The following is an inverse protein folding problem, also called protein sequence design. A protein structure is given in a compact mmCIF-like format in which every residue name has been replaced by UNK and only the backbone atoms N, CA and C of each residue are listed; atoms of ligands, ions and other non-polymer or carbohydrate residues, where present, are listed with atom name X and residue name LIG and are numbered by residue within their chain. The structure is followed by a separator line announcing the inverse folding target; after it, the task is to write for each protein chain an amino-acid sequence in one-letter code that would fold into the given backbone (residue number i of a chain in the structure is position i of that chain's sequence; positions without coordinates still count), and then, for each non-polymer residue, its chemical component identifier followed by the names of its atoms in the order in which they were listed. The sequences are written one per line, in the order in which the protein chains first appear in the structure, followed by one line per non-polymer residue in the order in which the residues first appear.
data_IF_484716156098
#
_entry.id   IF_484716156098
#
_cell.length_a   1.000
_cell.length_b   1.000
_cell.length_c   1.000
_cell.angle_alpha   90.00
_cell.angle_beta   90.00
_cell.angle_gamma   90.00
#
_symmetry.space_group_name_H-M   'P 1'
#
loop_
_entity.id
_entity.type
_entity.pdbx_description
1 polymer ?
#
# COMPACT_ATOMS: atom_id res chain seq x y z
N UNK A 1 -18.90 -30.69 -7.83
CA UNK A 1 -18.54 -29.41 -8.48
C UNK A 1 -17.64 -28.33 -7.78
N UNK A 2 -16.41 -28.13 -8.59
CA UNK A 2 -15.43 -27.37 -8.07
C UNK A 2 -15.23 -25.80 -7.61
N UNK A 3 -16.11 -25.28 -6.54
CA UNK A 3 -16.55 -23.99 -6.37
C UNK A 3 -15.70 -22.72 -7.37
N UNK A 4 -16.57 -22.19 -8.50
CA UNK A 4 -15.50 -21.00 -9.34
C UNK A 4 -15.22 -20.53 -8.03
N UNK A 5 -13.78 -19.90 -8.31
CA UNK A 5 -13.14 -18.71 -7.43
C UNK A 5 -14.15 -17.53 -7.29
N UNK A 6 -13.89 -16.81 -6.04
CA UNK A 6 -15.12 -15.48 -5.96
C UNK A 6 -14.61 -14.45 -6.46
N UNK A 7 -14.87 -13.39 -7.04
CA UNK A 7 -14.56 -12.58 -7.47
C UNK A 7 -13.60 -11.67 -7.03
N UNK A 8 -13.69 -11.33 -5.33
CA UNK A 8 -12.12 -10.90 -4.79
C UNK A 8 -11.50 -11.83 -4.47
N UNK A 9 -11.11 -13.11 -4.68
CA UNK A 9 -10.12 -14.03 -4.93
C UNK A 9 -9.46 -13.78 -5.91
N UNK A 10 -10.24 -14.06 -7.15
CA UNK A 10 -9.71 -13.38 -8.73
C UNK A 10 -9.27 -11.97 -8.71
N UNK A 11 -9.73 -10.81 -8.02
CA UNK A 11 -9.22 -10.19 -8.14
C UNK A 11 -7.23 -9.48 -7.57
N UNK A 12 -7.46 -10.52 -6.57
CA UNK A 12 -6.27 -10.60 -5.31
C UNK A 12 -5.13 -11.42 -6.39
N UNK A 13 -5.77 -12.55 -6.65
CA UNK A 13 -4.87 -13.18 -7.45
C UNK A 13 -4.55 -12.95 -8.78
N UNK A 14 -5.24 -12.26 -9.61
CA UNK A 14 -4.68 -11.29 -10.96
C UNK A 14 -3.39 -9.94 -10.40
N UNK A 15 -3.44 -9.16 -9.10
CA UNK A 15 -3.23 -8.37 -9.18
C UNK A 15 -1.74 -9.16 -8.55
N UNK A 16 -1.46 -10.03 -7.85
CA UNK A 16 -0.09 -10.47 -7.36
C UNK A 16 0.59 -10.77 -8.75
N UNK A 17 0.58 -11.42 -9.64
CA UNK A 17 0.69 -11.60 -10.78
C UNK A 17 1.18 -10.27 -11.66
N UNK A 18 0.18 -9.54 -11.71
CA UNK A 18 0.36 -7.80 -12.51
C UNK A 18 1.73 -7.31 -11.49
N UNK A 19 1.21 -7.08 -10.38
CA UNK A 19 2.21 -5.84 -9.29
C UNK A 19 3.60 -6.63 -9.30
N UNK A 20 4.16 -7.66 -10.04
CA UNK A 20 5.51 -8.54 -10.14
C UNK A 20 5.63 -8.03 -11.68
N UNK A 21 4.76 -8.18 -12.51
CA UNK A 21 4.94 -7.25 -14.38
C UNK A 21 5.87 -6.33 -13.98
N UNK A 22 4.67 -5.29 -13.07
CA UNK A 22 4.71 -3.67 -12.31
C UNK A 22 6.54 -3.49 -12.30
N UNK A 23 6.94 -4.39 -11.36
CA UNK A 23 8.24 -4.50 -10.20
C UNK A 23 8.77 -4.86 -11.32
N UNK A 24 9.06 -5.50 -12.52
CA UNK A 24 9.60 -5.48 -13.09
C UNK A 24 10.36 -4.62 -14.03
N UNK A 25 9.13 -4.01 -14.56
CA UNK A 25 9.11 -2.31 -15.30
C UNK A 25 10.09 -1.31 -15.05
N UNK A 26 9.92 -1.67 -13.71
CA UNK A 26 10.11 -0.27 -12.73
C UNK A 26 11.76 -0.82 -12.94
N UNK A 27 12.42 -1.73 -12.39
CA UNK A 27 13.77 -2.30 -12.55
C UNK A 27 14.36 -1.87 -13.74
N UNK A 28 13.82 -2.36 -14.94
CA UNK A 28 13.88 -1.93 -16.48
C UNK A 28 13.62 -0.65 -16.76
N UNK A 29 13.20 0.10 -15.90
CA UNK A 29 13.30 1.80 -16.39
C UNK A 29 14.60 2.22 -15.20
N UNK A 30 14.62 2.00 -14.53
CA UNK A 30 16.15 2.31 -13.44
C UNK A 30 17.25 1.88 -14.58
N UNK A 31 17.39 1.00 -14.47
CA UNK A 31 18.72 0.46 -15.29
C UNK A 31 18.86 0.82 -17.11
N UNK A 32 18.32 1.67 -17.42
CA UNK A 32 18.32 2.45 -18.84
C UNK A 32 18.75 3.75 -18.28
N UNK A 33 18.38 4.36 -16.94
CA UNK A 33 19.11 5.92 -16.50
C UNK A 33 18.26 6.28 -16.67
N UNK A 34 17.09 6.77 -17.87
CA UNK A 34 16.30 7.67 -18.07
C UNK A 34 15.00 7.23 -17.73
N UNK A 35 15.03 8.28 -16.64
CA UNK A 35 13.71 8.63 -15.63
C UNK A 35 12.55 9.20 -16.07
N UNK A 36 12.89 10.04 -16.94
CA UNK A 36 11.92 10.77 -17.56
C UNK A 36 11.26 11.64 -16.26
N UNK A 37 11.73 12.54 -15.11
CA UNK A 37 10.70 12.77 -14.44
C UNK A 37 9.85 13.82 -14.91
N UNK A 38 9.28 14.17 -14.29
CA UNK A 38 8.09 15.33 -14.02
C UNK A 38 7.60 15.97 -12.94
N UNK A 39 7.72 17.12 -12.58
CA UNK A 39 7.10 17.53 -11.22
C UNK A 39 5.90 17.98 -11.16
N UNK A 40 4.74 17.19 -10.81
CA UNK A 40 3.19 17.50 -10.77
C UNK A 40 3.31 18.17 -9.97
N UNK A 41 3.53 18.72 -9.13
CA UNK A 41 3.75 19.91 -7.83
C UNK A 41 4.55 20.03 -6.98
N UNK A 42 4.59 20.70 -5.92
CA UNK A 42 5.69 20.95 -4.72
C UNK A 42 6.10 19.53 -4.05
N UNK A 43 7.20 18.84 -4.67
CA UNK A 43 7.77 17.56 -4.24
C UNK A 43 6.90 16.57 -4.18
N UNK A 44 6.24 16.20 -5.40
CA UNK A 44 5.47 15.44 -6.45
C UNK A 44 5.89 15.02 -7.61
N UNK A 45 6.77 14.03 -7.62
CA UNK A 45 7.36 13.73 -8.47
C UNK A 45 6.67 12.61 -8.97
N UNK A 46 6.93 12.27 -11.03
CA UNK A 46 5.89 11.40 -11.39
C UNK A 46 7.90 10.52 -12.47
N UNK A 47 7.65 9.52 -12.54
CA UNK A 47 8.99 9.15 -13.78
C UNK A 47 8.07 7.96 -14.30
N UNK A 48 8.74 7.91 -15.41
CA UNK A 48 8.10 6.88 -16.54
C UNK A 48 8.11 5.59 -16.10
N UNK A 49 8.89 5.40 -14.84
CA UNK A 49 8.72 3.93 -13.91
C UNK A 49 6.76 4.17 -13.79
N UNK A 50 6.05 5.12 -12.84
CA UNK A 50 4.90 5.32 -12.22
C UNK A 50 4.17 4.61 -13.86
N UNK A 51 4.26 5.38 -14.82
CA UNK A 51 3.56 5.43 -16.06
C UNK A 51 3.43 4.25 -16.48
N UNK A 52 4.51 3.65 -16.62
CA UNK A 52 4.66 2.20 -17.29
C UNK A 52 4.02 1.45 -16.23
N UNK A 53 4.69 1.27 -15.12
CA UNK A 53 3.61 0.39 -14.13
C UNK A 53 2.26 0.55 -14.00
N UNK A 54 1.84 1.94 -13.73
CA UNK A 54 0.04 1.84 -13.88
C UNK A 54 -0.48 1.71 -14.81
N UNK A 55 -0.01 1.62 -16.20
CA UNK A 55 0.17 1.38 -17.70
C UNK A 55 -0.91 -0.31 -17.17
N UNK A 56 0.59 -0.63 -17.05
CA UNK A 56 0.35 -2.26 -16.90
C UNK A 56 -0.45 -2.63 -16.14
N UNK A 57 -0.64 -2.27 -14.98
CA UNK A 57 -1.65 -2.56 -13.63
C UNK A 57 -2.94 -1.77 -14.13
N UNK A 58 -3.66 -1.48 -14.49
CA UNK A 58 -4.76 -0.69 -15.12
C UNK A 58 -5.36 -1.35 -16.03
N UNK A 59 -4.52 -1.89 -17.12
CA UNK A 59 -4.65 -2.21 -18.37
C UNK A 59 -4.98 -3.97 -17.89
N UNK A 60 -4.22 -4.50 -17.72
CA UNK A 60 -4.39 -5.65 -17.09
C UNK A 60 -5.63 -6.08 -16.14
N UNK A 61 -5.43 -5.47 -15.26
CA UNK A 61 -7.14 -5.68 -14.34
C UNK A 61 -8.32 -5.16 -14.96
N UNK A 62 -8.34 -4.01 -15.91
CA UNK A 62 -9.35 -3.43 -16.37
C UNK A 62 -9.87 -5.11 -17.76
N UNK A 63 -8.82 -5.13 -18.35
CA UNK A 63 -9.40 -6.47 -18.98
C UNK A 63 -10.00 -7.68 -18.52
N UNK A 64 -9.35 -8.16 -17.45
CA UNK A 64 -9.91 -8.80 -16.63
C UNK A 64 -11.71 -8.62 -15.51
N UNK A 65 -11.53 -7.54 -15.72
CA UNK A 65 -12.59 -7.07 -14.43
C UNK A 65 -13.25 -6.01 -14.95
N UNK A 66 -14.56 -5.55 -16.13
CA UNK A 66 -14.42 -4.59 -16.58
C UNK A 66 -15.75 -4.08 -16.13
N UNK A 67 -16.33 -4.29 -15.27
CA UNK A 67 -17.51 -3.85 -14.73
C UNK A 67 -16.68 -3.18 -13.18
N UNK A 68 -15.58 -3.52 -12.35
CA UNK A 68 -14.87 -2.68 -11.22
C UNK A 68 -14.78 -1.19 -11.50
N UNK A 69 -14.87 -0.58 -10.63
CA UNK A 69 -13.79 0.57 -10.72
C UNK A 69 -12.07 0.41 -10.28
N UNK A 70 -11.42 0.96 -11.00
CA UNK A 70 -10.15 0.96 -10.75
C UNK A 70 -9.44 2.54 -10.88
N UNK A 71 -9.27 3.12 -9.48
CA UNK A 71 -8.59 4.35 -9.64
C UNK A 71 -7.18 4.35 -9.15
N UNK A 72 -6.39 4.61 -10.33
CA UNK A 72 -4.56 5.01 -10.21
C UNK A 72 -4.04 6.46 -9.77
N UNK A 73 -3.27 6.59 -9.27
CA UNK A 73 -2.59 8.04 -9.12
C UNK A 73 -2.70 8.74 -10.06
N UNK A 74 -2.37 8.32 -10.85
CA UNK A 74 -2.19 9.06 -12.43
C UNK A 74 -3.34 9.02 -13.13
N UNK A 75 -3.60 9.92 -13.70
CA UNK A 75 -4.58 10.28 -15.28
C UNK A 75 -3.88 9.94 -16.01
N UNK A 76 -3.82 8.75 -16.74
CA UNK A 76 -3.07 8.70 -17.80
C UNK A 76 -4.35 8.36 -19.01
N UNK A 77 -4.30 8.92 -20.23
CA UNK A 77 -4.79 9.04 -21.10
C UNK A 77 -4.42 7.77 -21.47
N UNK A 78 -5.64 6.77 -22.37
CA UNK A 78 -5.29 5.88 -23.25
C UNK A 78 -4.35 5.67 -24.42
N UNK A 79 -3.13 5.29 -23.91
CA UNK A 79 -2.31 5.21 -24.81
C UNK A 79 -2.16 3.75 -25.26
N UNK A 80 -1.18 3.36 -26.43
CA UNK A 80 -1.43 1.71 -26.66
C UNK A 80 0.01 1.62 -25.75
N UNK A 81 -0.35 -0.04 -25.08
CA UNK A 81 0.36 -0.44 -24.26
C UNK A 81 1.20 -1.83 -24.82
N UNK A 82 1.95 -1.82 -24.83
CA UNK A 82 2.86 -3.12 -25.53
C UNK A 82 1.89 -4.23 -24.46
N UNK A 83 1.54 -5.31 -25.42
CA UNK A 83 1.29 -6.52 -25.56
C UNK A 83 1.56 -7.44 -24.53
N UNK A 84 3.03 -7.81 -24.50
CA UNK A 84 3.66 -8.31 -23.41
C UNK A 84 3.69 -7.67 -21.86
N UNK A 85 3.10 -6.58 -21.73
CA UNK A 85 2.83 -5.89 -20.42
C UNK A 85 0.96 -6.21 -20.19
N UNK A 86 0.64 -6.76 -20.84
CA UNK A 86 -0.81 -7.27 -20.19
C UNK A 86 -0.42 -8.63 -19.74
N UNK A 87 -0.62 -8.75 -18.50
CA UNK A 87 -1.11 -10.21 -17.87
C UNK A 87 -2.36 -10.37 -18.01
N UNK A 88 -2.69 -11.71 -18.29
CA UNK A 88 -3.44 -12.85 -17.79
C UNK A 88 -3.71 -13.78 -17.01
N UNK A 89 -2.50 -14.18 -16.80
CA UNK A 89 -2.47 -15.09 -15.73
C UNK A 89 -2.63 -14.34 -13.95
N UNK A 90 -3.21 -15.76 -13.35
CA UNK A 90 -3.92 -15.82 -11.68
C UNK A 90 -3.23 -16.55 -10.59
N UNK A 91 -2.65 -16.19 -10.02
CA UNK A 91 -2.29 -17.05 -8.64
C UNK A 91 -2.50 -18.50 -8.44
N UNK A 92 -2.79 -19.15 -8.55
CA UNK A 92 -3.65 -20.67 -8.19
C UNK A 92 -4.04 -20.65 -7.05
N UNK A 93 -2.92 -20.88 -6.31
CA UNK A 93 -2.96 -20.81 -4.67
C UNK A 93 -4.04 -19.85 -3.98
N UNK A 94 -4.31 -18.35 -4.44
CA UNK A 94 -5.06 -17.68 -3.67
C UNK A 94 -6.50 -17.75 -4.36
N UNK A 95 -6.54 -18.24 -5.70
CA UNK A 95 -8.00 -19.06 -6.28
C UNK A 95 -9.00 -20.42 -5.34
N UNK A 96 -7.84 -20.80 -4.95
CA UNK A 96 -8.17 -21.73 -4.02
C UNK A 96 -8.69 -21.78 -2.38
N UNK A 97 -8.39 -20.11 -1.84
CA UNK A 97 -9.01 -19.53 -0.67
C UNK A 97 -10.47 -19.87 -0.35
N UNK A 98 -10.63 -20.00 0.57
CA UNK A 98 -11.95 -19.74 1.45
C UNK A 98 -12.15 -18.84 1.76
N UNK A 99 -12.81 -17.60 1.47
CA UNK A 99 -13.42 -16.25 1.86
C UNK A 99 -14.58 -16.41 2.65
N UNK A 100 -14.32 -15.43 3.90
CA UNK A 100 -15.65 -15.03 5.22
C UNK A 100 -17.07 -15.00 4.19
N UNK A 101 -18.11 -15.48 4.93
CA UNK A 101 -19.81 -15.42 4.14
C UNK A 101 -19.69 -13.72 3.74
N UNK A 102 -19.17 -12.97 4.32
CA UNK A 102 -19.07 -11.71 4.25
C UNK A 102 -18.51 -11.07 2.68
N UNK A 103 -17.39 -11.89 2.09
CA UNK A 103 -16.67 -11.74 1.19
C UNK A 103 -17.15 -12.37 -0.20
N UNK A 104 -17.81 -13.28 -0.09
CA UNK A 104 -18.13 -14.30 -1.09
C UNK A 104 -18.94 -13.85 -1.97
N UNK A 105 -19.79 -13.07 -1.80
CA UNK A 105 -20.89 -12.87 -2.77
C UNK A 105 -20.78 -11.24 -3.14
N UNK A 106 -19.43 -10.42 -3.35
CA UNK A 106 -19.71 -9.02 -3.99
C UNK A 106 -20.11 -9.06 -5.32
N UNK A 107 -20.71 -7.57 -5.07
CA UNK A 107 -21.18 -7.38 -7.09
C UNK A 107 -20.48 -6.20 -7.32
N UNK A 108 -19.58 -6.78 -8.36
CA UNK A 108 -18.43 -6.15 -8.81
C UNK A 108 -18.44 -4.46 -8.66
N UNK A 109 -19.89 -4.24 -8.74
CA UNK A 109 -19.81 -2.65 -8.78
C UNK A 109 -19.55 -2.02 -7.13
N UNK A 110 -19.43 -2.98 -6.16
CA UNK A 110 -19.26 -2.40 -5.02
C UNK A 110 -18.08 -2.65 -4.82
N UNK A 111 -17.42 -3.02 -5.70
CA UNK A 111 -15.71 -2.96 -5.28
C UNK A 111 -14.72 -1.45 -6.40
N UNK A 112 -14.15 -0.96 -5.50
CA UNK A 112 -12.77 -0.16 -5.60
C UNK A 112 -11.78 -1.04 -5.87
N UNK A 113 -10.65 -0.69 -6.93
CA UNK A 113 -9.27 -1.32 -6.65
C UNK A 113 -8.23 0.06 -6.54
N UNK A 114 -7.94 0.28 -5.82
CA UNK A 114 -7.00 1.85 -5.28
C UNK A 114 -5.25 1.35 -5.96
N UNK A 115 -4.87 2.54 -6.80
CA UNK A 115 -3.54 1.53 -7.11
C UNK A 115 -2.50 2.63 -7.11
N UNK A 116 -1.39 2.59 -6.73
CA UNK A 116 -0.32 3.36 -6.34
C UNK A 116 0.71 2.54 -6.96
N UNK A 117 1.14 3.31 -8.45
CA UNK A 117 2.27 1.85 -9.52
C UNK A 117 3.53 2.18 -8.25
N UNK A 118 4.38 3.22 -7.45
CA UNK A 118 5.48 3.24 -7.30
C UNK A 118 5.07 4.33 -6.17
N UNK A 119 4.64 4.07 -5.17
CA UNK A 119 4.83 4.04 -3.89
C UNK A 119 6.65 4.82 -3.53
N UNK A 120 6.78 5.56 -2.65
CA UNK A 120 8.27 6.53 -2.74
C UNK A 120 8.83 6.52 -3.81
N UNK A 121 8.25 7.33 -5.21
CA UNK A 121 9.02 7.97 -6.31
C UNK A 121 10.07 8.94 -5.80
N UNK A 122 9.67 9.94 -4.53
CA UNK A 122 11.21 10.27 -4.29
C UNK A 122 12.62 9.78 -4.03
N UNK A 123 12.49 8.67 -3.64
CA UNK A 123 13.35 7.58 -3.32
C UNK A 123 13.77 7.05 -4.12
N UNK A 124 13.01 6.36 -5.08
CA UNK A 124 13.45 5.89 -6.37
C UNK A 124 14.13 7.28 -7.43
N UNK A 125 13.85 8.07 -7.36
CA UNK A 125 14.87 8.90 -7.99
C UNK A 125 16.23 9.72 -7.58
N UNK A 126 15.89 8.96 -5.78
CA UNK A 126 17.32 9.23 -4.87
C UNK A 126 18.46 7.96 -5.45
N UNK A 127 17.62 6.92 -5.74
CA UNK A 127 18.28 5.46 -5.72
C UNK A 127 18.52 5.15 -4.61
N UNK A 128 17.37 5.12 -3.58
CA UNK A 128 17.25 4.61 -2.30
C UNK A 128 15.90 3.53 -2.53
N UNK A 129 16.40 2.57 -3.53
CA UNK A 129 15.23 1.61 -4.04
C UNK A 129 14.78 0.47 -2.99
N UNK A 130 15.29 0.49 -2.01
CA UNK A 130 14.88 -0.53 -1.04
C UNK A 130 13.61 -0.05 -0.08
N UNK A 131 12.95 1.72 -0.32
CA UNK A 131 12.00 2.28 -0.22
C UNK A 131 10.83 1.66 -0.86
N UNK A 132 10.95 1.63 -2.49
CA UNK A 132 10.02 1.65 -3.30
C UNK A 132 9.26 0.48 -3.25
N UNK A 133 7.88 0.66 -3.33
CA UNK A 133 6.95 -0.57 -3.03
C UNK A 133 5.40 -0.02 -4.67
N UNK A 134 4.93 -0.99 -4.79
CA UNK A 134 3.69 -1.31 -5.67
C UNK A 134 3.10 -1.41 -4.36
N UNK A 135 1.24 -0.69 -4.89
CA UNK A 135 0.37 -0.99 -3.98
C UNK A 135 -0.67 -1.32 -4.72
N UNK A 136 -1.74 -2.15 -4.43
CA UNK A 136 -2.80 -2.31 -4.96
C UNK A 136 -3.92 -2.74 -3.96
N UNK A 137 -4.49 -2.18 -3.55
CA UNK A 137 -5.60 -2.05 -2.53
C UNK A 137 -7.04 -2.38 -2.71
N UNK A 138 -8.04 -3.39 -2.54
CA UNK A 138 -9.23 -3.68 -2.88
C UNK A 138 -10.26 -3.17 -1.51
N UNK A 139 -11.36 -2.33 -2.22
CA UNK A 139 -12.15 -1.74 -1.07
C UNK A 139 -13.55 -2.65 -2.01
N UNK A 140 -14.29 -2.28 -0.88
CA UNK A 140 -15.94 -3.26 -0.81
C UNK A 140 -16.95 -1.86 -0.49
N UNK A 141 -17.30 -1.23 -0.76
CA UNK A 141 -17.64 -0.17 -0.26
C UNK A 141 -17.18 0.67 0.16
N UNK A 142 -16.91 1.29 1.51
CA UNK A 142 -16.35 1.71 2.28
C UNK A 142 -14.77 1.49 2.93
N UNK A 143 -14.63 -0.11 2.74
CA UNK A 143 -13.69 -0.57 3.73
C UNK A 143 -12.64 -0.95 2.78
N UNK A 144 -11.30 -1.09 3.05
CA UNK A 144 -10.17 -1.87 2.35
C UNK A 144 -10.64 -3.48 3.29
N UNK A 145 -10.96 -4.34 2.32
CA UNK A 145 -10.79 -5.72 2.59
C UNK A 145 -9.95 -6.69 1.80
N UNK A 146 -8.79 -6.54 1.02
CA UNK A 146 -7.64 -7.17 0.64
C UNK A 146 -6.43 -5.21 -0.15
N UNK A 147 -5.40 -5.96 0.00
CA UNK A 147 -4.27 -5.88 -0.32
C UNK A 147 -3.07 -6.16 -0.83
N UNK A 148 -2.44 -5.38 -1.77
CA UNK A 148 -1.29 -6.31 -2.34
C UNK A 148 0.25 -5.01 -2.08
N UNK A 149 1.45 -5.59 -1.67
CA UNK A 149 2.34 -5.08 -1.72
C UNK A 149 3.00 -5.57 -2.27
N UNK A 150 4.04 -5.08 -3.45
CA UNK A 150 5.41 -5.59 -4.07
C UNK A 150 6.11 -4.98 -3.64
N UNK A 151 7.60 -4.96 -3.18
CA UNK A 151 9.26 -4.89 -3.42
C UNK A 151 9.46 -5.14 -4.32
N UNK A 152 10.16 -4.46 -5.40
CA UNK A 152 10.51 -4.47 -6.64
C UNK A 152 12.29 -5.25 -6.84
N UNK A 153 12.65 -4.11 -5.26
CA UNK A 153 14.36 -3.91 -5.03
C UNK A 153 14.41 -5.34 -3.92
N UNK A 154 13.38 -5.94 -3.27
CA UNK A 154 13.58 -7.15 -2.78
C UNK A 154 15.03 -8.12 -2.91
N UNK A 155 15.68 -8.18 -1.87
CA UNK A 155 16.73 -9.31 -2.77
C UNK A 155 16.45 -10.49 -1.61
N UNK A 156 16.20 -11.53 -2.71
CA UNK A 156 15.38 -13.04 -2.23
C UNK A 156 16.83 -13.44 -1.65
N UNK A 157 17.02 -13.61 -0.25
CA UNK A 157 18.50 -14.37 -0.10
C UNK A 157 18.85 -15.89 0.07
N UNK A 158 17.15 -16.50 -0.40
CA UNK A 158 17.67 -18.25 -1.12
C UNK A 158 18.34 -18.36 -2.61
N UNK A 159 17.63 -17.28 -3.30
CA UNK A 159 18.12 -17.54 -4.86
C UNK A 159 18.71 -16.35 -5.91
N UNK A 160 19.05 -15.35 -4.96
CA UNK A 160 19.21 -13.87 -5.37
C UNK A 160 18.04 -13.22 -6.39
N UNK A 161 17.10 -13.79 -6.17
CA UNK A 161 15.99 -13.37 -6.98
C UNK A 161 15.58 -12.01 -6.83
N UNK A 162 14.92 -10.69 -7.50
CA UNK A 162 14.85 -10.05 -6.69
C UNK A 162 12.97 -9.91 -7.16
N UNK A 163 12.63 -8.72 -6.21
CA UNK A 163 10.93 -8.53 -5.82
C UNK A 163 10.34 -9.66 -4.87
N UNK A 164 9.46 -9.04 -3.89
CA UNK A 164 8.98 -10.01 -3.20
C UNK A 164 7.84 -9.05 -3.15
N UNK A 165 6.09 -10.00 -3.21
CA UNK A 165 4.91 -9.72 -3.08
C UNK A 165 4.21 -10.32 -1.59
N UNK A 166 3.49 -9.56 -1.13
CA UNK A 166 2.84 -9.81 0.01
C UNK A 166 1.30 -9.18 -0.60
N UNK A 167 0.26 -10.41 0.12
CA UNK A 167 -0.76 -9.97 0.08
C UNK A 167 -1.43 -10.00 1.79
N UNK A 168 -2.41 -9.84 1.52
CA UNK A 168 -3.42 -9.58 3.00
C UNK A 168 -5.09 -9.90 2.43
N UNK A 169 -6.11 -10.76 3.10
CA UNK A 169 -7.43 -10.38 2.92
C UNK A 169 -7.98 -10.56 4.48
N UNK A 170 -8.95 -10.00 4.68
CA UNK A 170 -9.49 -10.05 5.69
C UNK A 170 -10.00 -10.22 5.94
N UNK A 171 -10.12 -11.21 7.67
CA UNK A 171 -10.72 -12.83 7.90
C UNK A 171 -10.00 -13.59 7.46
N UNK A 172 -8.99 -13.95 6.11
CA UNK A 172 -8.27 -14.78 5.58
C UNK A 172 -6.88 -14.96 6.02
N UNK A 173 -6.18 -13.98 6.26
CA UNK A 173 -4.95 -13.53 6.51
C UNK A 173 -3.89 -12.88 5.56
N UNK A 174 -2.96 -13.39 5.41
CA UNK A 174 -1.30 -12.70 4.63
C UNK A 174 -0.87 -13.81 4.29
N UNK A 175 -0.37 -13.91 2.82
CA UNK A 175 0.59 -14.62 2.46
C UNK A 175 1.81 -13.50 1.54
N UNK A 176 2.87 -14.62 1.43
CA UNK A 176 3.77 -14.16 0.74
C UNK A 176 5.28 -13.52 1.87
N UNK A 177 4.25 -13.84 2.79
CA UNK A 177 5.51 -13.14 4.22
C UNK A 177 5.03 -13.74 5.38
N UNK A 178 5.49 -14.05 6.62
CA UNK A 178 5.58 -14.27 7.73
C UNK A 178 5.68 -12.89 8.80
N UNK A 179 4.45 -12.78 9.32
CA UNK A 179 4.47 -11.82 10.10
C UNK A 179 5.46 -11.41 11.87
N UNK A 180 6.37 -10.82 12.56
CA UNK A 180 6.94 -10.38 12.69
C UNK A 180 6.40 -9.46 14.12
N UNK A 181 6.66 -9.83 15.21
CA UNK A 181 6.51 -8.70 16.50
C UNK A 181 7.73 -8.16 16.56
N UNK A 182 7.61 -6.89 16.90
CA UNK A 182 8.61 -5.52 16.79
C UNK A 182 9.30 -6.72 18.65
N UNK A 183 10.32 -5.74 18.45
CA UNK A 183 11.13 -6.21 19.54
C UNK A 183 10.36 -5.89 21.03
N UNK A 184 9.94 -6.27 22.31
CA UNK A 184 9.37 -5.73 23.49
C UNK A 184 10.27 -5.27 24.78
N UNK A 185 9.50 -3.89 24.97
CA UNK A 185 10.54 -3.21 25.66
C UNK A 185 11.32 -1.60 25.07
N UNK A 186 10.94 -1.92 23.63
CA UNK A 186 10.99 -0.60 22.87
C UNK A 186 10.08 0.05 22.36
N UNK A 187 9.93 1.09 21.74
CA UNK A 187 9.38 1.64 21.39
C UNK A 187 9.39 2.33 20.11
N UNK A 188 9.91 1.53 18.47
CA UNK A 188 10.19 2.16 17.41
C UNK A 188 9.16 2.83 17.02
N UNK A 189 9.14 3.87 16.33
CA UNK A 189 8.36 4.84 15.08
C UNK A 189 9.07 4.54 13.83
N UNK A 190 8.24 4.75 13.01
CA UNK A 190 8.51 4.87 11.44
C UNK A 190 8.13 6.16 11.21
N UNK A 191 8.04 7.01 10.39
CA UNK A 191 7.59 8.16 9.60
C UNK A 191 8.17 8.73 8.32
N UNK A 192 7.95 9.64 7.50
CA UNK A 192 8.57 10.09 6.84
C UNK A 192 9.73 10.79 6.28
N UNK A 193 10.54 10.44 5.91
CA UNK A 193 11.65 11.10 5.83
C UNK A 193 11.60 12.54 4.90
N UNK A 194 10.87 12.22 3.97
CA UNK A 194 10.97 13.59 2.37
C UNK A 194 9.85 14.71 3.44
N UNK A 195 8.96 14.69 3.65
CA UNK A 195 7.85 15.56 4.26
C UNK A 195 7.47 15.50 5.12
N UNK A 196 8.80 15.89 6.34
CA UNK A 196 8.84 16.27 7.62
C UNK A 196 8.94 17.37 8.00
N UNK A 197 7.93 17.96 9.09
CA UNK A 197 7.44 19.28 9.65
C UNK A 197 7.22 18.96 11.03
N UNK A 198 7.34 20.28 11.65
CA UNK A 198 7.02 20.81 12.93
C UNK A 198 5.48 19.54 13.47
N UNK A 199 4.57 19.64 12.49
CA UNK A 199 3.66 19.11 13.06
C UNK A 199 4.08 17.47 13.30
N UNK A 200 4.43 16.53 12.26
CA UNK A 200 4.90 15.49 12.14
C UNK A 200 5.97 14.81 13.57
N UNK A 201 7.01 16.21 13.47
CA UNK A 201 8.11 15.84 14.72
C UNK A 201 7.54 16.06 16.04
N UNK A 202 6.26 17.26 16.42
CA UNK A 202 5.62 16.88 17.50
C UNK A 202 5.07 15.62 17.84
N UNK A 203 4.19 15.25 16.57
CA UNK A 203 3.39 14.09 16.84
C UNK A 203 4.54 12.76 16.97
N UNK A 204 5.79 12.61 16.47
CA UNK A 204 6.52 11.41 16.71
C UNK A 204 7.15 11.90 18.34
N UNK A 205 7.89 13.02 18.66
CA UNK A 205 8.36 13.12 19.91
C UNK A 205 7.10 13.10 21.03
N UNK A 206 5.75 13.24 21.16
CA UNK A 206 4.93 13.15 22.02
C UNK A 206 4.33 11.64 22.33
N UNK A 207 4.74 10.47 21.06
CA UNK A 207 5.07 8.82 21.31
C UNK A 207 6.08 8.50 22.34
N UNK A 208 7.05 9.39 22.54
CA UNK A 208 7.94 8.98 23.59
C UNK A 208 8.65 7.93 22.58
N UNK A 209 9.52 7.72 21.63
CA UNK A 209 10.15 6.26 20.86
C UNK A 209 11.16 6.81 21.67
N UNK A 210 11.79 5.02 21.52
CA UNK A 210 13.04 4.67 21.91
C UNK A 210 13.96 4.98 20.73
N UNK A 211 13.67 4.87 19.57
CA UNK A 211 14.13 5.27 18.11
C UNK A 211 13.04 5.31 17.23
N UNK A 212 13.67 6.34 15.98
CA UNK A 212 12.70 6.46 15.08
C UNK A 212 13.52 6.27 13.54
N UNK A 213 12.82 5.57 12.92
CA UNK A 213 13.03 5.59 11.62
C UNK A 213 12.80 6.26 10.33
N UNK A 214 13.02 7.03 10.01
CA UNK A 214 12.66 7.66 8.98
C UNK A 214 13.36 7.28 7.16
N UNK A 215 12.40 6.92 6.46
CA UNK A 215 11.75 5.94 5.59
C UNK A 215 11.67 6.83 4.75
N UNK A 216 11.18 6.67 3.10
CA UNK A 216 10.04 6.65 1.97
C UNK A 216 9.25 5.37 1.88
N UNK A 217 8.11 6.31 1.44
CA UNK A 217 6.98 4.87 1.32
C UNK A 217 6.25 4.98 2.19
N UNK A 218 4.76 4.96 1.84
CA UNK A 218 3.94 4.32 2.68
C UNK A 218 3.57 2.97 2.96
N UNK A 219 3.78 2.02 1.78
CA UNK A 219 3.89 1.11 2.14
C UNK A 219 4.83 0.25 2.62
N UNK A 220 6.09 0.74 2.45
CA UNK A 220 7.31 0.16 2.74
C UNK A 220 7.27 0.85 4.50
N UNK A 221 6.87 1.75 5.30
CA UNK A 221 6.75 1.92 6.38
C UNK A 221 5.70 1.20 7.32
N UNK A 222 4.34 0.10 6.30
CA UNK A 222 3.89 -0.70 6.93
C UNK A 222 4.02 -1.91 6.80
N UNK A 223 6.03 -2.12 5.87
CA UNK A 223 6.69 -3.00 5.65
C UNK A 223 7.40 -3.68 7.16
N UNK A 224 7.39 -2.47 7.49
CA UNK A 224 8.29 -1.90 8.77
C UNK A 224 7.67 -2.51 9.99
N UNK A 225 6.38 -2.34 9.91
CA UNK A 225 5.46 -3.22 11.11
C UNK A 225 5.14 -4.11 11.42
N UNK A 226 4.84 -4.80 10.31
CA UNK A 226 4.69 -6.10 9.74
C UNK A 226 5.71 -7.32 9.90
N UNK A 227 7.39 -6.42 9.63
CA UNK A 227 8.44 -7.17 9.71
C UNK A 227 9.47 -6.84 11.38
N UNK A 228 8.45 -6.42 11.97
CA UNK A 228 8.80 -6.31 13.52
C UNK A 228 9.79 -5.38 13.49
N UNK A 229 10.30 -4.20 12.75
CA UNK A 229 11.25 -3.22 12.64
C UNK A 229 10.56 -1.94 13.61
N UNK A 230 9.35 -2.24 13.16
CA UNK A 230 8.69 -0.30 14.33
C UNK A 230 7.30 -1.15 14.51
N UNK A 231 6.78 -0.13 15.50
CA UNK A 231 5.91 -1.04 16.66
C UNK A 231 4.59 0.30 15.78
N UNK A 232 4.84 1.57 15.67
CA UNK A 232 4.25 2.55 15.23
C UNK A 232 4.60 3.39 13.67
N UNK A 233 3.78 3.74 12.83
CA UNK A 233 4.01 4.61 12.01
C UNK A 233 2.65 5.77 11.88
N UNK A 234 3.48 6.89 12.34
CA UNK A 234 2.94 7.94 12.24
C UNK A 234 3.57 9.33 11.56
N UNK A 235 2.43 10.00 11.07
CA UNK A 235 2.18 10.89 9.68
C UNK A 235 1.11 12.11 9.52
N UNK A 236 1.55 12.69 10.73
CA UNK A 236 0.77 13.87 11.17
C UNK A 236 0.97 15.25 9.93
N UNK A 237 0.49 14.71 8.65
CA UNK A 237 0.60 15.71 7.42
C UNK A 237 -0.57 15.35 6.42
N UNK A 238 -1.21 16.29 5.59
CA UNK A 238 -2.39 15.80 4.55
C UNK A 238 -1.56 15.77 3.54
N UNK A 239 -0.54 14.88 3.35
CA UNK A 239 0.74 14.15 2.29
C UNK A 239 0.10 13.10 1.25
N UNK A 240 -0.59 11.87 2.14
CA UNK A 240 -1.39 10.96 1.52
C UNK A 240 -2.48 10.96 1.05
N UNK A 241 -2.54 10.01 0.24
CA UNK A 241 -3.87 9.68 -0.57
C UNK A 241 -4.03 8.20 -0.25
N UNK A 242 -5.55 7.90 -0.70
CA UNK A 242 -6.21 6.54 -0.34
C UNK A 242 -5.33 5.50 -0.99
N UNK A 243 -4.91 5.36 -2.15
CA UNK A 243 -3.88 4.78 -2.58
C UNK A 243 -2.33 4.16 -1.80
N UNK A 244 -2.23 5.14 -1.09
CA UNK A 244 -1.11 5.10 -0.43
C UNK A 244 -2.08 4.30 1.11
N UNK A 245 -2.83 3.87 1.37
CA UNK A 245 -3.28 3.30 2.61
C UNK A 245 -4.11 2.40 2.59
N UNK A 246 -5.21 2.38 1.20
CA UNK A 246 -5.54 0.81 1.18
C UNK A 246 -5.39 -0.27 0.66
N UNK A 247 -3.94 -0.80 0.42
CA UNK A 247 -3.45 -1.81 0.42
C UNK A 247 -2.86 -2.24 1.75
N UNK A 248 -1.89 -1.12 2.46
CA UNK A 248 -1.28 -1.33 3.56
C UNK A 248 -2.27 -1.05 4.91
N UNK A 249 -3.77 -0.88 4.96
CA UNK A 249 -4.81 -0.39 6.03
C UNK A 249 -5.15 -2.12 5.86
N UNK A 250 -5.52 -2.72 4.69
CA UNK A 250 -6.15 -4.33 4.36
C UNK A 250 -5.18 -4.94 5.18
N UNK A 251 -3.84 -5.48 4.61
CA UNK A 251 -2.25 -6.28 5.34
C UNK A 251 -2.63 -6.04 6.49
N UNK A 252 -2.31 -4.94 7.36
CA UNK A 252 -2.47 -5.10 8.72
C UNK A 252 -3.51 -5.75 9.14
N UNK A 253 -4.80 -5.22 8.91
CA UNK A 253 -5.87 -5.45 9.77
C UNK A 253 -6.21 -6.80 9.32
N UNK A 254 -5.20 -7.81 8.13
CA UNK A 254 -5.66 -9.35 8.20
C UNK A 254 -4.60 -9.79 9.02
N UNK A 255 -3.47 -9.43 9.59
CA UNK A 255 -3.14 -9.28 10.96
C UNK A 255 -3.60 -9.07 12.08
N UNK A 256 -4.34 -8.20 12.26
CA UNK A 256 -4.55 -7.65 13.50
C UNK A 256 -3.85 -6.37 14.21
N UNK A 257 -3.05 -5.68 13.03
CA UNK A 257 -2.43 -4.50 13.16
C UNK A 257 -3.69 -3.22 13.12
N UNK A 258 -3.43 -2.22 12.79
CA UNK A 258 -4.59 -1.46 12.73
C UNK A 258 -4.14 -0.25 12.12
N UNK A 259 -4.75 0.47 11.18
CA UNK A 259 -4.36 1.69 10.40
C UNK A 259 -5.60 2.82 10.81
N UNK A 260 -5.79 4.12 11.00
CA UNK A 260 -6.46 5.28 11.15
C UNK A 260 -5.71 6.40 10.84
N UNK A 261 -6.84 7.79 10.62
CA UNK A 261 -6.23 8.82 11.12
C UNK A 261 -5.98 9.21 12.27
N UNK A 262 -5.81 10.32 12.73
CA UNK A 262 -5.21 10.78 13.71
C UNK A 262 -6.13 10.56 14.46
N UNK A 263 -7.29 10.96 14.43
CA UNK A 263 -8.59 11.08 15.01
C UNK A 263 -9.26 9.73 15.65
N UNK A 264 -8.67 8.46 14.69
CA UNK A 264 -9.08 7.11 15.71
C UNK A 264 -9.74 6.61 14.24
N UNK A 265 -10.42 7.53 13.32
CA UNK A 265 -11.19 7.37 12.27
C UNK A 265 -10.59 6.24 11.33
N UNK A 266 -11.37 5.05 10.47
CA UNK A 266 -11.29 4.50 9.22
C UNK A 266 -11.16 5.62 8.07
N UNK A 267 -9.94 5.23 7.18
CA UNK A 267 -10.69 5.85 5.91
C UNK A 267 -11.71 5.03 4.79
N UNK A 268 -12.43 5.84 4.15
CA UNK A 268 -13.80 5.69 3.32
C UNK A 268 -12.95 6.06 1.81
N UNK A 269 -13.04 4.27 1.44
CA UNK A 269 -11.91 3.82 -0.09
C UNK A 269 -13.82 3.74 -0.99
N UNK A 270 -14.61 4.36 -0.86
CA UNK A 270 -15.67 4.50 -1.39
C UNK A 270 -15.16 4.96 -3.06
N UNK A 271 -15.55 4.57 -4.37
CA UNK A 271 -14.77 5.06 -5.52
C UNK A 271 -15.09 6.61 -5.79
N UNK A 272 -16.45 7.66 -4.91
CA UNK A 272 -16.63 8.80 -5.03
C UNK A 272 -15.99 9.33 -3.61
N UNK A 273 -15.26 9.13 -3.22
CA UNK A 273 -14.29 9.61 -2.20
C UNK A 273 -13.14 10.76 -2.57
N UNK A 274 -13.21 11.69 -2.21
CA UNK A 274 -11.91 12.69 -2.15
C UNK A 274 -10.29 11.83 -1.79
N UNK A 275 -9.59 12.00 -2.92
CA UNK A 275 -8.30 11.18 -2.74
C UNK A 275 -7.66 11.46 -2.04
N UNK A 276 -7.47 12.87 -1.02
CA UNK A 276 -6.48 12.79 -0.12
C UNK A 276 -6.82 12.43 1.39
N UNK A 277 -5.80 11.46 2.40
CA UNK A 277 -6.34 11.67 3.36
C UNK A 277 -6.13 12.48 3.89
N UNK A 278 -6.81 13.91 4.23
CA UNK A 278 -6.86 14.80 5.32
C UNK A 278 -6.81 14.80 6.84
N UNK A 279 -7.09 13.66 7.41
CA UNK A 279 -6.75 13.56 8.76
C UNK A 279 -4.92 12.51 9.06
N UNK A 280 -4.51 13.02 8.12
CA UNK A 280 -3.07 12.10 8.51
C UNK A 280 -2.95 10.34 8.60
N UNK A 281 -2.02 9.85 8.77
CA UNK A 281 -2.12 8.57 9.30
C UNK A 281 -1.22 8.16 10.52
N UNK A 282 -2.12 7.23 11.40
CA UNK A 282 -1.62 6.52 12.24
C UNK A 282 -1.72 5.11 12.23
N UNK A 283 -0.77 3.72 11.79
CA UNK A 283 -0.87 2.71 11.89
C UNK A 283 0.20 1.80 13.09
N UNK A 284 -0.10 0.91 12.93
CA UNK A 284 0.54 -0.12 14.43
C UNK A 284 0.65 -1.18 14.32
N UNK A 285 1.39 -1.95 14.55
CA UNK A 285 1.90 -3.55 14.13
C UNK A 285 1.00 -4.24 15.22
N UNK A 286 0.49 -5.74 14.47
CA UNK A 286 -0.33 -6.53 15.33
C UNK A 286 0.02 -6.49 16.75
N UNK A 287 -0.63 -6.60 17.56
CA UNK A 287 -0.78 -6.84 19.34
C UNK A 287 -0.25 -5.63 19.77
N UNK A 288 0.18 -4.18 19.56
CA UNK A 288 0.08 -2.80 19.67
C UNK A 288 -1.32 -2.60 20.26
N UNK A 289 -1.09 -1.41 21.25
CA UNK A 289 -2.08 -1.26 21.85
C UNK A 289 -2.44 0.59 21.07
N UNK A 290 -3.48 0.51 19.82
CA UNK A 290 -3.60 1.59 18.84
C UNK A 290 -4.06 2.61 19.71
N UNK A 291 -4.78 2.76 20.69
CA UNK A 291 -5.72 3.46 21.16
C UNK A 291 -4.78 4.04 22.22
N UNK A 292 -3.75 3.59 22.81
CA UNK A 292 -2.58 4.31 23.49
C UNK A 292 -1.76 5.04 22.58
N UNK A 293 -1.57 5.10 21.37
CA UNK A 293 -0.71 6.25 20.78
C UNK A 293 -1.65 6.92 20.20
N UNK A 294 -2.94 7.04 20.19
CA UNK A 294 -3.79 8.02 19.72
C UNK A 294 -3.75 8.33 20.57
N UNK A 295 -4.14 8.47 21.98
CA UNK A 295 -4.26 9.22 23.10
C UNK A 295 -2.80 9.61 23.67
N UNK A 296 -1.78 9.54 23.00
CA UNK A 296 -0.79 10.23 23.41
C UNK A 296 -0.51 11.08 22.42
N UNK A 297 -1.27 11.67 21.44
CA UNK A 297 -1.13 12.29 20.22
C UNK A 297 -1.75 14.01 20.91
N UNK A 298 -1.14 14.50 20.92
CA UNK A 298 -1.71 16.17 21.56
C UNK A 298 -2.91 16.68 20.96
N UNK A 299 -3.78 17.14 21.41
CA UNK A 299 -4.80 18.19 20.55
C UNK A 299 -4.95 19.07 19.99
N UNK A 300 -3.89 19.82 20.14
CA UNK A 300 -3.35 20.57 19.30
C UNK A 300 -3.36 20.12 18.30
N UNK A 301 -2.42 18.96 17.78
CA UNK A 301 -2.20 18.54 16.63
C UNK A 301 -3.41 17.70 15.89
N UNK A 302 -4.13 17.20 16.76
CA UNK A 302 -5.49 16.38 16.18
C UNK A 302 -6.39 17.44 15.88
N UNK A 303 -6.39 18.91 16.19
CA UNK A 303 -7.29 19.77 15.76
C UNK A 303 -7.31 20.65 14.29
N UNK A 304 -5.77 20.01 13.81
CA UNK A 304 -4.96 20.40 12.32
C UNK A 304 -6.06 19.62 11.77
N UNK A 305 -6.63 18.02 12.24
CA UNK A 305 -6.97 17.11 11.17
C UNK A 305 -8.40 17.18 11.45
N UNK A 306 -9.17 17.94 12.12
CA UNK A 306 -10.79 17.77 12.05
C UNK A 306 -10.96 18.63 11.03
#
# INVERSE_FOLDING_TARGET
MAQSATLLARIVASSVIVVNRAGKIIRDVMSRGELNIIEKGKNDLQTEADRSAQKCIISSLSKHFPNITIIGEDNSASCEIPSDWIVTDMDQEILTLKLPESLDNIEAKNICVWVDPLDGTSEYTQGLVEHVTVLVGVAVGKRAVAGIIHQPYYKNDNNGSLGRTIWGIDGVGIGGFKNISPPIGKRILTTSRSHSNETVEKAVNSLEPTEVLRVGGAGHKVMLLLEGKAHCYVFASKGSKRWDTCAPEAILHAVGGKLTDLLGQTYNYDSKTDFPNIGGVLATAPDEDHRWYLNHIPDEIKQKFQ
#
